data_IF_844736498985
#
_entry.id   IF_844736498985
#
_cell.length_a   1.000
_cell.length_b   1.000
_cell.length_c   1.000
_cell.angle_alpha   90.00
_cell.angle_beta   90.00
_cell.angle_gamma   90.00
#
_symmetry.space_group_name_H-M   'P 1'
#
loop_
_entity.id
_entity.type
_entity.pdbx_description
1 polymer ?
#
# COMPACT_ATOMS: atom_id res chain seq x y z
N UNK A 1 14.14 -12.82 17.13
CA UNK A 1 13.75 -11.46 16.35
C UNK A 1 12.67 -11.10 15.91
N UNK A 2 11.94 -9.71 16.69
CA UNK A 2 10.97 -9.40 16.44
C UNK A 2 10.82 -8.84 14.55
N UNK A 3 9.51 -9.46 14.25
CA UNK A 3 8.95 -8.76 12.62
C UNK A 3 8.71 -7.28 13.09
N UNK A 4 8.25 -6.90 11.60
CA UNK A 4 7.93 -5.42 11.74
C UNK A 4 6.40 -5.59 12.32
N UNK A 5 5.74 -6.32 12.51
CA UNK A 5 3.92 -6.31 12.64
C UNK A 5 4.53 -6.65 14.06
N UNK A 6 5.18 -6.95 15.19
CA UNK A 6 5.14 -7.08 16.08
C UNK A 6 5.88 -6.04 16.60
N UNK A 7 6.25 -4.81 16.27
CA UNK A 7 7.03 -3.68 16.37
C UNK A 7 5.78 -2.92 16.13
N UNK A 8 5.32 -2.81 15.48
CA UNK A 8 4.23 -2.15 14.96
C UNK A 8 3.13 -2.41 16.46
N UNK A 9 2.45 -4.20 16.44
CA UNK A 9 1.68 -4.20 17.64
C UNK A 9 2.02 -3.43 19.08
N UNK A 10 3.19 -3.99 19.26
CA UNK A 10 3.39 -3.29 20.25
C UNK A 10 3.41 -1.54 20.73
N UNK A 11 3.99 -1.45 19.71
CA UNK A 11 4.14 0.30 19.87
C UNK A 11 2.35 0.82 19.43
N UNK A 12 1.27 0.00 19.08
CA UNK A 12 -0.06 0.15 19.54
C UNK A 12 -0.86 0.08 20.45
N UNK A 13 0.04 -0.61 21.81
CA UNK A 13 -0.37 -1.46 22.64
C UNK A 13 0.06 -0.49 23.65
N UNK A 14 1.24 0.58 23.52
CA UNK A 14 1.83 1.19 24.24
C UNK A 14 1.20 2.72 23.82
N UNK A 15 0.93 2.97 23.03
CA UNK A 15 0.35 4.43 22.69
C UNK A 15 -0.96 4.79 21.68
N UNK A 16 -1.87 4.08 21.78
CA UNK A 16 -3.06 3.81 20.90
C UNK A 16 -3.32 4.74 20.95
N UNK A 17 -3.40 5.78 21.65
CA UNK A 17 -4.31 7.36 21.51
C UNK A 17 -3.21 8.36 21.23
N UNK A 18 -2.10 7.91 20.79
CA UNK A 18 -1.08 9.29 20.26
C UNK A 18 -1.32 9.20 18.67
N UNK A 19 -0.75 9.86 18.45
CA UNK A 19 -0.90 10.38 16.92
C UNK A 19 0.34 9.62 16.45
N UNK A 20 -0.01 8.56 15.01
CA UNK A 20 1.21 8.06 14.29
C UNK A 20 1.26 8.94 13.19
N UNK A 21 0.18 9.13 12.67
CA UNK A 21 0.49 9.61 11.23
C UNK A 21 0.02 10.98 10.80
N UNK A 22 0.42 12.09 10.29
CA UNK A 22 0.23 13.77 9.95
C UNK A 22 -0.26 13.41 8.28
N UNK A 23 -1.20 14.04 7.90
CA UNK A 23 -1.47 14.67 7.00
C UNK A 23 -1.91 15.70 6.61
N UNK A 24 -2.34 16.76 5.35
CA UNK A 24 -2.41 17.80 5.15
C UNK A 24 -3.00 17.87 3.88
N UNK A 25 -4.73 17.11 4.46
CA UNK A 25 -5.46 17.00 3.25
C UNK A 25 -5.94 18.79 2.86
N UNK A 26 -6.06 19.60 3.26
CA UNK A 26 -6.47 20.60 2.64
C UNK A 26 -5.41 21.83 3.53
N UNK A 27 -6.05 22.60 4.72
CA UNK A 27 -4.82 23.89 5.07
C UNK A 27 -4.78 23.48 6.34
N UNK A 28 -4.86 22.12 6.82
CA UNK A 28 -4.58 21.96 8.59
C UNK A 28 -4.47 20.35 8.77
N UNK A 29 -3.84 20.30 9.47
CA UNK A 29 -2.75 19.04 9.77
C UNK A 29 -3.80 17.99 10.01
N UNK A 30 -4.23 16.91 10.11
CA UNK A 30 -4.47 15.73 10.08
C UNK A 30 -3.93 14.50 11.10
N UNK A 31 -4.20 14.29 12.28
CA UNK A 31 -3.71 13.00 13.03
C UNK A 31 -4.43 12.41 13.00
N UNK A 32 -3.82 10.72 12.47
CA UNK A 32 -4.39 9.46 13.07
C UNK A 32 -3.69 8.68 14.00
N UNK A 33 -4.20 8.30 15.13
CA UNK A 33 -3.46 7.59 15.71
C UNK A 33 -3.05 6.04 15.80
N UNK A 34 -2.42 5.19 16.47
CA UNK A 34 -2.17 4.11 16.21
C UNK A 34 -3.17 3.52 16.33
N UNK A 35 -4.14 3.37 17.23
CA UNK A 35 -5.13 2.84 17.13
C UNK A 35 -6.10 2.46 15.84
N UNK A 36 -5.92 3.80 15.02
CA UNK A 36 -7.09 4.07 14.19
C UNK A 36 -6.10 3.56 13.15
N UNK A 37 -4.64 3.83 12.75
CA UNK A 37 -4.00 3.13 12.18
C UNK A 37 -3.95 1.54 12.18
N UNK A 38 -4.26 0.98 12.97
CA UNK A 38 -4.58 -0.64 13.23
C UNK A 38 -5.56 -1.13 12.11
N UNK A 39 -6.50 -0.35 12.55
CA UNK A 39 -7.97 -0.56 12.22
C UNK A 39 -7.96 -0.48 10.93
N UNK A 40 -7.51 0.64 10.42
CA UNK A 40 -7.63 0.51 8.73
C UNK A 40 -6.13 -0.71 8.13
N UNK A 41 -5.72 -0.57 8.81
CA UNK A 41 -4.51 -1.98 8.20
C UNK A 41 -4.84 -3.35 8.21
N UNK A 42 -5.87 -3.78 9.38
CA UNK A 42 -6.92 -4.87 9.54
C UNK A 42 -7.98 -4.53 8.57
N UNK A 43 -8.24 -3.95 8.47
CA UNK A 43 -9.49 -4.25 7.09
C UNK A 43 -8.92 -4.14 5.35
N UNK A 44 -8.03 -3.52 5.50
CA UNK A 44 -7.14 -3.23 4.42
C UNK A 44 -6.34 -4.85 3.70
N UNK A 45 -5.65 -5.31 5.07
CA UNK A 45 -5.15 -6.51 4.80
C UNK A 45 -6.65 -7.76 4.71
N UNK A 46 -7.83 -7.85 5.74
CA UNK A 46 -8.89 -8.82 5.46
C UNK A 46 -9.31 -8.08 3.75
N UNK A 47 -9.36 -7.52 2.92
CA UNK A 47 -9.63 -7.00 1.98
C UNK A 47 -8.87 -7.82 1.12
N UNK A 48 -7.38 -7.47 1.13
CA UNK A 48 -6.25 -8.10 0.51
C UNK A 48 -7.00 -9.98 0.46
N UNK A 49 -6.71 -10.36 1.62
CA UNK A 49 -7.03 -11.81 1.97
C UNK A 49 -8.40 -12.13 0.82
N UNK A 50 -9.41 -11.39 1.17
CA UNK A 50 -11.19 -11.73 0.51
C UNK A 50 -10.39 -11.56 -1.27
N UNK A 51 -9.43 -10.78 -1.69
CA UNK A 51 -9.39 -10.57 -2.63
C UNK A 51 -8.44 -11.92 -3.83
N UNK A 52 -8.13 -12.82 -2.52
CA UNK A 52 -7.10 -14.72 -2.88
C UNK A 52 -6.04 -13.80 -2.46
N UNK A 53 -5.43 -13.00 -2.00
CA UNK A 53 -3.88 -12.72 -1.94
C UNK A 53 -3.28 -13.89 -0.80
N UNK A 54 -2.54 -14.48 -0.67
CA UNK A 54 -2.02 -15.23 -0.02
C UNK A 54 -0.46 -15.74 0.33
N UNK A 55 0.09 -15.98 1.48
CA UNK A 55 1.23 -15.59 1.77
C UNK A 55 2.16 -15.84 0.66
N UNK A 56 3.08 -15.15 0.49
CA UNK A 56 4.50 -14.96 -0.72
C UNK A 56 3.99 -14.41 -1.68
N UNK A 57 3.16 -13.80 -1.81
CA UNK A 57 2.41 -13.23 -3.01
C UNK A 57 3.24 -11.93 -3.02
N UNK A 58 3.52 -11.48 -3.73
CA UNK A 58 4.06 -10.08 -4.16
C UNK A 58 3.06 -8.82 -4.52
N UNK A 59 2.96 -8.15 -4.08
CA UNK A 59 2.25 -6.15 -3.99
C UNK A 59 3.35 -5.72 -4.72
N UNK A 60 3.20 -4.55 -5.68
CA UNK A 60 3.84 -3.38 -6.05
C UNK A 60 3.24 -2.41 -5.21
N UNK A 61 3.75 -1.25 -4.72
CA UNK A 61 3.12 -0.41 -4.12
C UNK A 61 4.34 1.13 -4.84
N UNK A 62 3.08 1.58 -5.31
CA UNK A 62 3.83 3.06 -5.78
C UNK A 62 2.72 4.17 -5.42
N UNK A 63 3.62 5.31 -4.56
CA UNK A 63 2.62 6.37 -3.94
C UNK A 63 3.59 7.27 -3.98
N UNK A 64 3.40 8.80 -3.55
CA UNK A 64 3.82 9.75 -3.08
C UNK A 64 4.05 9.49 -1.42
N UNK A 65 4.56 10.10 -0.73
CA UNK A 65 4.42 10.10 0.60
C UNK A 65 2.85 10.61 1.16
N UNK A 66 2.19 9.57 1.97
CA UNK A 66 0.71 9.67 2.80
C UNK A 66 0.51 8.74 3.33
N UNK A 67 -0.44 8.95 4.53
CA UNK A 67 -1.11 8.05 4.93
C UNK A 67 -1.40 6.50 4.82
N UNK A 68 -1.99 6.25 3.56
CA UNK A 68 -1.95 5.29 2.44
C UNK A 68 -1.02 4.34 2.12
N UNK A 69 0.15 5.08 2.05
CA UNK A 69 1.63 4.15 1.57
C UNK A 69 1.81 3.52 2.93
N UNK A 70 1.81 3.96 4.18
CA UNK A 70 2.03 3.00 5.22
C UNK A 70 1.24 2.01 5.64
N UNK A 71 -0.51 2.36 5.77
CA UNK A 71 -1.49 1.56 5.71
C UNK A 71 -1.09 0.39 4.64
N UNK A 72 -1.20 0.77 3.51
CA UNK A 72 -0.94 -0.31 2.18
C UNK A 72 0.27 -1.26 2.56
N UNK A 73 1.85 -0.75 2.95
CA UNK A 73 2.34 -1.36 3.40
C UNK A 73 2.56 -2.41 4.44
N UNK A 74 1.60 -2.07 5.71
CA UNK A 74 1.24 -2.82 6.79
C UNK A 74 0.30 -3.81 6.38
N UNK A 75 -0.92 -3.54 5.79
CA UNK A 75 -1.92 -4.57 5.52
C UNK A 75 -1.41 -5.58 4.35
N UNK A 76 0.03 -5.11 3.16
CA UNK A 76 0.67 -6.62 2.60
C UNK A 76 1.05 -7.42 3.52
N UNK A 77 1.62 -7.11 4.27
CA UNK A 77 2.79 -7.81 5.65
C UNK A 77 1.94 -8.39 6.24
N UNK A 78 0.96 -7.97 6.98
CA UNK A 78 -0.16 -8.52 7.50
C UNK A 78 -1.04 -9.04 6.88
N UNK A 79 -1.08 -9.44 5.69
CA UNK A 79 -1.86 -10.46 4.77
C UNK A 79 -0.91 -11.42 4.58
N UNK A 80 -0.19 -11.93 5.12
CA UNK A 80 1.40 -12.44 5.19
C UNK A 80 2.32 -12.56 3.49
N UNK A 81 2.09 -11.05 2.48
CA UNK A 81 2.51 -11.19 1.64
C UNK A 81 3.79 -10.27 1.51
N UNK A 82 4.54 -10.16 0.40
CA UNK A 82 5.43 -9.18 0.05
C UNK A 82 5.09 -7.78 -0.21
N UNK A 83 6.17 -6.79 0.56
CA UNK A 83 5.89 -5.66 -0.27
C UNK A 83 6.89 -5.57 -1.08
N UNK A 84 6.22 -4.83 -2.75
CA UNK A 84 7.80 -4.27 -3.11
C UNK A 84 7.70 -2.79 -3.54
N UNK A 85 8.26 -2.22 -2.63
CA UNK A 85 7.94 -0.51 -2.82
C UNK A 85 8.46 0.07 -4.30
N UNK A 86 7.98 0.60 -5.09
CA UNK A 86 8.35 1.20 -5.99
C UNK A 86 8.78 3.14 -6.08
N UNK A 87 10.18 3.43 -6.18
CA UNK A 87 9.93 4.87 -6.57
C UNK A 87 9.40 5.71 -7.03
N UNK A 88 8.58 6.56 -7.17
CA UNK A 88 8.11 7.80 -8.01
C UNK A 88 8.73 7.97 -9.15
N UNK A 89 10.14 8.27 -8.96
CA UNK A 89 11.26 8.60 -9.58
C UNK A 89 10.96 7.88 -11.28
N UNK A 90 10.93 6.20 -10.64
CA UNK A 90 11.10 5.58 -11.66
C UNK A 90 10.84 5.99 -13.02
N UNK A 91 11.30 5.54 -14.40
CA UNK A 91 10.38 5.56 -15.80
C UNK A 91 9.63 4.66 -16.07
N UNK A 92 8.36 4.75 -16.72
CA UNK A 92 7.80 3.43 -17.34
C UNK A 92 8.59 2.04 -17.06
N UNK A 93 9.47 2.38 -18.53
CA UNK A 93 10.02 1.03 -18.46
C UNK A 93 10.67 0.64 -17.45
N UNK A 94 11.13 0.95 -16.48
CA UNK A 94 11.97 1.10 -15.12
C UNK A 94 10.76 0.78 -14.21
N UNK A 95 9.64 0.64 -14.22
CA UNK A 95 8.59 0.38 -13.61
C UNK A 95 8.25 -0.82 -14.29
N UNK A 96 8.02 -0.69 -15.24
CA UNK A 96 7.73 -2.33 -15.60
C UNK A 96 8.62 -3.56 -15.68
N UNK A 97 9.55 -3.15 -15.80
CA UNK A 97 10.66 -4.19 -15.31
C UNK A 97 10.72 -4.94 -14.11
N UNK A 98 10.38 -3.87 -13.13
CA UNK A 98 10.50 -4.28 -11.85
C UNK A 98 9.18 -4.91 -11.24
N UNK A 99 8.22 -4.49 -11.97
CA UNK A 99 6.71 -5.35 -11.81
C UNK A 99 6.72 -6.73 -12.06
N UNK A 100 7.57 -6.79 -13.28
CA UNK A 100 7.33 -8.11 -14.29
C UNK A 100 8.46 -9.26 -13.30
N UNK A 101 9.80 -8.34 -12.73
CA UNK A 101 10.90 -9.12 -12.60
C UNK A 101 10.51 -9.44 -10.98
N UNK A 102 9.65 -8.44 -10.24
CA UNK A 102 8.92 -9.19 -8.90
C UNK A 102 8.02 -10.50 -9.23
N UNK A 103 7.41 -10.32 -10.23
CA UNK A 103 5.90 -11.70 -10.69
C UNK A 103 4.54 -10.58 -9.77
N UNK A 104 4.85 -9.35 -9.22
CA UNK A 104 3.73 -8.81 -8.44
C UNK A 104 2.71 -9.24 -9.14
N UNK A 105 1.57 -9.56 -8.27
CA UNK A 105 0.37 -9.95 -8.39
C UNK A 105 -1.22 -8.68 -8.75
N UNK A 106 -0.55 -7.98 -7.84
CA UNK A 106 -1.12 -6.96 -7.45
C UNK A 106 -0.43 -5.70 -7.59
N UNK A 107 -1.12 -4.12 -7.70
CA UNK A 107 -0.22 -2.96 -7.59
C UNK A 107 -0.68 -1.80 -7.29
N UNK A 108 -0.53 -1.61 -6.22
CA UNK A 108 -1.22 -0.81 -5.02
C UNK A 108 -0.41 1.17 -5.64
N UNK A 109 -1.62 1.95 -6.16
CA UNK A 109 -0.71 3.40 -6.32
C UNK A 109 -1.75 4.15 -6.49
N UNK A 110 -1.71 5.58 -6.03
CA UNK A 110 -1.83 6.67 -5.85
C UNK A 110 -2.34 7.12 -7.53
N UNK A 111 -3.47 8.17 -7.29
CA UNK A 111 -4.12 8.49 -8.59
C UNK A 111 -3.25 9.23 -9.58
N UNK A 112 -1.94 9.90 -9.31
CA UNK A 112 -1.03 10.48 -10.21
C UNK A 112 0.16 9.20 -10.72
N UNK A 113 0.59 8.47 -10.05
CA UNK A 113 1.00 6.80 -10.27
C UNK A 113 0.43 5.85 -11.10
N UNK A 114 -0.98 6.14 -10.75
CA UNK A 114 -1.83 4.48 -11.71
C UNK A 114 -2.08 5.08 -13.32
N UNK A 115 -2.21 6.63 -13.54
CA UNK A 115 -2.11 6.82 -14.74
C UNK A 115 -0.35 6.76 -15.81
N UNK A 116 0.26 6.53 -14.97
CA UNK A 116 1.47 5.85 -15.39
C UNK A 116 1.63 4.56 -15.45
N UNK A 117 0.84 3.76 -14.96
CA UNK A 117 0.60 2.16 -15.38
C UNK A 117 -0.49 1.88 -16.27
N UNK A 118 -1.26 3.10 -16.95
CA UNK A 118 -2.53 2.65 -18.10
C UNK A 118 -1.78 2.14 -18.85
N UNK A 119 -0.53 2.92 -19.54
CA UNK A 119 0.21 2.47 -20.46
C UNK A 119 0.79 1.05 -20.87
N UNK A 120 1.47 0.81 -19.65
CA UNK A 120 2.11 -0.14 -19.56
C UNK A 120 1.82 -1.58 -19.05
N UNK A 121 0.44 -1.32 -17.87
CA UNK A 121 0.21 -2.52 -17.28
C UNK A 121 -0.34 -3.96 -18.06
N UNK A 122 -0.72 -3.48 -19.58
CA UNK A 122 -0.92 -4.47 -20.56
C UNK A 122 0.08 -5.89 -20.33
N UNK A 123 1.35 -5.04 -20.18
CA UNK A 123 2.56 -5.83 -20.71
C UNK A 123 3.19 -6.31 -19.14
N UNK A 124 2.26 -5.80 -18.11
CA UNK A 124 2.82 -6.49 -17.06
C UNK A 124 2.01 -8.16 -16.61
N UNK A 125 2.51 -9.38 -17.47
CA UNK A 125 1.31 -10.27 -17.09
C UNK A 125 0.74 -11.02 -16.20
N UNK A 126 1.49 -10.41 -14.74
CA UNK A 126 1.09 -10.99 -13.51
C UNK A 126 0.60 -10.65 -12.73
N UNK A 127 -0.02 -9.23 -13.30
CA UNK A 127 -0.95 -8.35 -12.68
C UNK A 127 -2.14 -8.11 -12.71
N UNK A 128 -3.00 -8.59 -12.09
CA UNK A 128 -4.38 -9.33 -11.96
C UNK A 128 -5.40 -7.97 -11.54
N UNK A 129 -4.57 -6.86 -11.02
CA UNK A 129 -5.65 -5.92 -10.16
C UNK A 129 -4.63 -4.59 -10.27
N UNK A 130 -5.01 -3.37 -10.35
CA UNK A 130 -4.63 -2.19 -9.25
C UNK A 130 -5.50 -2.16 -8.68
N UNK A 131 -4.94 -1.55 -7.37
CA UNK A 131 -5.82 -0.77 -6.25
C UNK A 131 -5.47 0.30 -6.22
N UNK A 132 -6.22 1.36 -6.12
CA UNK A 132 -6.54 2.94 -5.40
C UNK A 132 -6.20 3.31 -4.14
N UNK A 133 -5.30 4.12 -3.88
CA UNK A 133 -5.56 4.84 -2.54
C UNK A 133 -6.21 5.90 -2.41
N UNK A 134 -6.64 6.38 -3.62
CA UNK A 134 -7.81 7.61 -3.94
C UNK A 134 -9.03 7.39 -3.65
N UNK A 135 -9.99 7.77 -3.26
CA UNK A 135 -11.34 7.70 -2.95
C UNK A 135 -12.09 7.08 -4.29
N UNK A 136 -13.34 6.44 -4.36
CA UNK A 136 -14.08 5.92 -5.39
C UNK A 136 -14.40 7.29 -6.48
N UNK A 137 -14.56 8.25 -5.55
CA UNK A 137 -15.08 9.39 -6.25
C UNK A 137 -13.93 9.82 -7.44
N UNK A 138 -12.67 9.91 -7.46
CA UNK A 138 -11.67 9.61 -8.33
C UNK A 138 -11.54 9.10 -9.70
N UNK A 139 -12.16 8.34 -9.77
CA UNK A 139 -12.40 7.11 -10.50
C UNK A 139 -13.68 6.80 -11.87
N UNK A 140 -14.20 7.74 -11.38
CA UNK A 140 -15.55 7.51 -12.30
C UNK A 140 -15.67 9.31 -13.49
#
# INVERSE_FOLDING_TARGET
>A
MKSLIQFFEESVEKFESNVYLWEKPQDKYEGTTYGETRKQVYEFAAGLITMGIKKGDRLSLISEGRNNWVIGELGILYAGAVNVPLSVKLTPEEIKFRINHSGSRMVLASSIQAIKLKGLIKDCKTVEKIIHFDTQEEYH
#
